data_IF_273299780561
#
_entry.id   IF_273299780561
#
_cell.length_a   1.000
_cell.length_b   1.000
_cell.length_c   1.000
_cell.angle_alpha   90.00
_cell.angle_beta   90.00
_cell.angle_gamma   90.00
#
_symmetry.space_group_name_H-M   'P 1'
#
loop_
_entity.id
_entity.type
_entity.pdbx_description
1 polymer ?
#
# COMPACT_ATOMS: atom_id res chain seq x y z
N UNK A 1 3.49 4.17 10.06
CA UNK A 1 2.44 2.84 9.70
C UNK A 1 1.16 4.01 9.40
N UNK A 2 1.01 5.15 10.74
CA UNK A 2 -0.23 5.72 10.40
C UNK A 2 -0.91 6.52 9.44
N UNK A 3 0.51 7.05 8.34
CA UNK A 3 0.25 7.63 7.38
C UNK A 3 -0.29 6.32 6.57
N UNK A 4 0.53 5.70 6.33
CA UNK A 4 -0.02 4.16 4.87
C UNK A 4 -1.93 4.11 5.15
N UNK A 5 -2.08 3.87 6.81
CA UNK A 5 -3.45 3.82 7.25
C UNK A 5 -4.40 5.28 6.85
N UNK A 6 -3.55 6.31 6.97
CA UNK A 6 -4.51 7.73 6.67
C UNK A 6 -4.61 8.09 5.46
N UNK A 7 -3.89 7.42 4.32
CA UNK A 7 -3.54 8.06 3.18
C UNK A 7 -5.14 7.65 2.72
N UNK A 8 -5.60 9.26 2.08
CA UNK A 8 -7.06 9.37 1.53
C UNK A 8 -6.65 8.62 -0.26
N UNK A 9 -7.40 7.61 -0.42
CA UNK A 9 -7.02 7.38 -1.88
C UNK A 9 -8.66 7.37 -2.87
N UNK A 10 -9.37 7.80 -2.19
CA UNK A 10 -11.17 7.07 -2.23
C UNK A 10 -11.78 8.86 -2.21
N UNK A 11 -12.81 8.86 -3.41
CA UNK A 11 -13.90 9.92 -2.74
C UNK A 11 -14.78 9.99 -1.95
N UNK A 12 -14.98 10.39 -1.26
CA UNK A 12 -16.08 10.53 0.40
C UNK A 12 -17.42 9.21 -0.13
N UNK A 13 -17.95 9.23 -1.76
CA UNK A 13 -18.80 8.06 -1.69
C UNK A 13 -18.66 6.47 -1.85
N UNK A 14 -17.39 6.53 -2.20
CA UNK A 14 -16.71 4.85 -1.91
C UNK A 14 -16.88 4.03 -0.93
N UNK A 15 -17.35 2.89 -1.22
CA UNK A 15 -17.77 1.87 -0.56
C UNK A 15 -17.28 0.27 -1.06
N UNK A 16 -17.23 -0.45 -0.35
CA UNK A 16 -16.75 -1.87 -0.60
C UNK A 16 -18.00 -2.58 -0.28
N UNK A 17 -18.87 -3.02 -1.60
CA UNK A 17 -19.82 -3.71 -1.79
C UNK A 17 -19.42 -5.32 -2.51
N UNK A 18 -19.76 -6.64 -1.62
CA UNK A 18 -19.33 -7.40 -2.38
C UNK A 18 -17.91 -7.75 -2.20
N UNK A 19 -16.61 -7.33 -2.16
CA UNK A 19 -15.60 -7.28 -1.95
C UNK A 19 -15.05 -6.20 -2.92
N UNK A 20 -15.86 -5.70 -4.07
CA UNK A 20 -15.52 -4.83 -5.08
C UNK A 20 -15.68 -3.29 -4.65
N UNK A 21 -14.53 -2.30 -5.01
CA UNK A 21 -15.20 -1.09 -4.36
C UNK A 21 -15.63 -0.68 -5.89
N UNK A 22 -16.90 -0.12 -4.83
CA UNK A 22 -18.06 0.88 -5.47
C UNK A 22 -17.77 2.10 -5.41
N UNK A 23 -17.94 3.24 -6.59
CA UNK A 23 -17.86 4.46 -6.70
C UNK A 23 -18.95 4.78 -7.06
N UNK A 24 -20.24 5.36 -6.75
CA UNK A 24 -20.99 6.18 -7.58
C UNK A 24 -20.54 7.73 -8.13
N UNK A 25 -21.46 7.82 -9.37
CA UNK A 25 -20.68 9.17 -10.22
C UNK A 25 -19.89 10.06 -9.10
N UNK A 26 -19.24 10.77 -10.22
CA UNK A 26 -18.10 11.63 -9.72
C UNK A 26 -18.20 12.95 -9.38
N UNK A 27 -19.22 12.69 -8.32
CA UNK A 27 -20.37 13.52 -7.23
C UNK A 27 -19.41 13.51 -5.49
N UNK A 28 -18.87 14.03 -5.18
CA UNK A 28 -18.34 13.86 -3.85
C UNK A 28 -16.52 14.82 -4.01
N UNK A 29 -16.17 14.88 -2.56
CA UNK A 29 -14.87 15.51 -2.43
C UNK A 29 -14.24 14.49 -2.70
N UNK A 30 -13.08 14.31 -4.06
CA UNK A 30 -12.12 13.70 -4.43
C UNK A 30 -10.82 13.67 -3.07
N UNK A 31 -10.30 12.43 -2.97
CA UNK A 31 -9.21 12.07 -1.91
C UNK A 31 -10.13 12.21 -0.59
N UNK A 32 -10.83 11.85 -0.52
CA UNK A 32 -11.69 11.78 1.20
C UNK A 32 -11.31 10.54 2.27
N UNK A 33 -11.57 9.51 1.45
CA UNK A 33 -11.71 8.35 2.11
C UNK A 33 -10.37 7.45 2.10
N UNK A 34 -10.50 6.65 3.26
CA UNK A 34 -8.63 5.73 3.66
C UNK A 34 -9.25 4.62 3.54
N UNK A 35 -8.16 3.83 3.66
CA UNK A 35 -8.25 2.30 3.71
C UNK A 35 -9.18 2.04 5.18
N UNK A 36 -9.17 2.91 6.35
CA UNK A 36 -9.94 2.21 7.42
C UNK A 36 -11.12 2.84 7.16
N UNK A 37 -11.86 3.89 6.81
CA UNK A 37 -12.97 4.19 6.53
C UNK A 37 -13.72 3.09 5.56
N UNK A 38 -13.02 2.83 4.48
CA UNK A 38 -13.84 1.54 3.83
C UNK A 38 -13.62 0.18 3.88
N UNK A 39 -13.26 0.07 5.39
CA UNK A 39 -13.25 -1.18 6.10
C UNK A 39 -11.94 -2.10 5.21
N UNK A 40 -11.74 -1.49 4.41
CA UNK A 40 -10.49 -2.34 3.11
C UNK A 40 -9.39 -3.67 3.76
N UNK A 41 -9.03 -4.19 2.94
CA UNK A 41 -8.18 -5.06 3.35
C UNK A 41 -6.73 -4.23 2.53
N UNK A 42 -5.43 -4.72 2.87
CA UNK A 42 -3.81 -3.92 2.32
C UNK A 42 -3.56 -5.36 2.12
N UNK A 43 -3.11 -5.68 0.56
CA UNK A 43 -1.94 -6.23 0.19
C UNK A 43 -0.79 -5.95 -0.16
N UNK A 44 0.16 -6.51 0.76
CA UNK A 44 1.48 -5.59 0.89
C UNK A 44 2.35 -6.99 -0.28
N UNK A 45 3.44 -6.09 -0.92
CA UNK A 45 4.48 -6.68 -2.21
C UNK A 45 5.76 -6.37 -2.16
N UNK A 46 6.76 -7.48 -1.67
CA UNK A 46 8.03 -6.71 -1.70
C UNK A 46 8.54 -6.70 -3.20
N UNK A 47 8.68 -4.95 -2.99
CA UNK A 47 9.45 -4.84 -4.86
C UNK A 47 10.21 -3.36 -4.58
N UNK A 48 11.70 -4.40 -4.63
CA UNK A 48 12.90 -3.40 -5.16
C UNK A 48 12.99 -2.76 -5.94
N UNK A 49 12.65 -3.02 -6.87
CA UNK A 49 12.56 -2.20 -8.55
C UNK A 49 12.16 -0.87 -8.37
N UNK A 50 11.60 -0.58 -7.60
CA UNK A 50 10.76 0.78 -7.33
C UNK A 50 11.94 1.90 -7.25
N UNK A 51 13.09 1.18 -6.39
CA UNK A 51 14.99 1.95 -6.16
C UNK A 51 15.39 1.67 -7.91
N UNK A 52 14.86 1.18 -8.79
CA UNK A 52 15.96 1.56 -9.58
C UNK A 52 16.57 2.90 -10.10
N UNK A 53 17.42 3.03 -10.91
CA UNK A 53 17.97 4.03 -11.55
C UNK A 53 17.81 3.81 -13.11
N UNK A 54 17.27 4.49 -14.29
CA UNK A 54 17.14 4.13 -15.11
C UNK A 54 17.37 5.74 -16.49
N UNK A 55 18.25 6.70 -15.32
CA UNK A 55 18.70 7.68 -16.07
C UNK A 55 19.59 7.37 -16.94
N UNK A 56 20.75 6.18 -16.98
CA UNK A 56 21.78 5.62 -17.50
C UNK A 56 21.95 4.92 -18.52
N UNK A 57 21.41 4.89 -19.43
CA UNK A 57 21.16 3.58 -20.57
C UNK A 57 20.04 3.14 -20.24
N UNK A 58 19.61 1.65 -21.18
CA UNK A 58 18.42 1.11 -21.00
C UNK A 58 18.50 -0.25 -20.07
N UNK A 59 19.45 -0.22 -19.39
CA UNK A 59 19.91 -1.54 -18.17
C UNK A 59 19.34 -0.68 -16.93
N UNK A 60 18.49 -1.21 -15.76
CA UNK A 60 17.96 -0.39 -14.48
C UNK A 60 19.36 -0.48 -14.18
N UNK A 61 19.70 0.03 -12.53
CA UNK A 61 20.43 -0.16 -11.51
C UNK A 61 20.07 -0.17 -10.27
N UNK A 62 19.82 -1.39 -9.54
CA UNK A 62 19.30 -1.50 -8.02
C UNK A 62 19.89 -1.70 -7.07
N UNK A 63 21.32 -0.79 -7.34
CA UNK A 63 22.70 -0.40 -6.41
C UNK A 63 21.92 0.64 -4.94
N UNK A 64 21.07 0.96 -4.69
CA UNK A 64 20.14 1.65 -3.75
C UNK A 64 19.29 0.67 -2.76
N UNK A 65 19.15 -0.23 -4.00
CA UNK A 65 17.67 -1.09 -3.02
C UNK A 65 18.70 -1.83 -1.70
N UNK A 66 17.95 -2.60 -0.71
CA UNK A 66 18.29 -3.00 0.21
C UNK A 66 18.71 -4.61 -0.37
N UNK A 67 19.71 -5.12 0.10
CA UNK A 67 20.43 -6.48 0.31
C UNK A 67 19.16 -7.46 0.09
N UNK A 68 19.03 -8.33 -0.41
CA UNK A 68 18.29 -9.65 -0.39
C UNK A 68 17.76 -10.23 0.72
N UNK A 69 18.79 -10.66 1.90
CA UNK A 69 18.93 -11.05 3.37
C UNK A 69 18.33 -9.91 4.32
N UNK A 70 18.64 -8.83 4.40
CA UNK A 70 18.20 -7.43 5.21
C UNK A 70 16.77 -7.27 4.97
N UNK A 71 16.62 -7.34 3.17
CA UNK A 71 15.05 -6.92 2.70
C UNK A 71 14.46 -7.59 3.34
N UNK A 72 14.36 -9.37 3.85
CA UNK A 72 13.35 -10.21 4.25
C UNK A 72 12.89 -9.55 5.63
N UNK A 73 13.83 -9.46 6.00
CA UNK A 73 13.93 -8.91 7.84
C UNK A 73 12.89 -7.75 7.91
N UNK A 74 13.37 -6.64 7.52
CA UNK A 74 12.85 -5.74 7.25
C UNK A 74 11.20 -5.51 6.51
N UNK A 75 10.79 -6.78 5.86
CA UNK A 75 9.96 -6.96 5.28
C UNK A 75 8.81 -7.49 5.82
N UNK A 76 9.10 -8.33 6.56
CA UNK A 76 8.41 -9.56 7.63
C UNK A 76 8.06 -7.94 8.94
N UNK A 77 9.28 -7.55 9.04
CA UNK A 77 9.04 -6.47 10.42
C UNK A 77 8.31 -5.40 10.17
N UNK A 78 8.03 -5.10 8.63
CA UNK A 78 7.42 -4.02 8.41
C UNK A 78 5.33 -4.36 8.33
N UNK A 79 5.13 -5.99 7.66
CA UNK A 79 3.98 -6.52 8.00
C UNK A 79 3.72 -6.86 9.70
N UNK A 80 4.49 -6.83 10.43
CA UNK A 80 4.18 -6.83 11.97
C UNK A 80 3.75 -5.78 12.06
N UNK A 81 4.11 -5.02 11.77
CA UNK A 81 4.08 -3.63 12.43
C UNK A 81 2.83 -3.08 11.83
N UNK A 82 1.80 -3.78 10.80
CA UNK A 82 0.75 -3.25 9.82
C UNK A 82 -0.41 -3.83 10.66
N UNK A 83 -0.21 -4.84 10.68
CA UNK A 83 -0.72 -5.85 11.63
C UNK A 83 -1.17 -5.68 12.82
N UNK A 84 0.07 -4.80 13.27
CA UNK A 84 -0.51 -4.27 15.02
C UNK A 84 -1.05 -3.21 15.42
N UNK A 85 -1.13 -2.76 14.00
CA UNK A 85 -1.69 -1.20 14.31
C UNK A 85 -3.03 -0.82 13.33
N UNK A 86 -3.34 -2.20 12.49
CA UNK A 86 -4.67 -2.08 11.56
C UNK A 86 -5.69 -3.15 12.43
N UNK A 87 -5.74 -4.42 11.56
CA UNK A 87 -6.12 -5.81 11.42
C UNK A 87 -5.17 -6.62 11.14
N UNK A 88 -5.37 -7.76 11.68
CA UNK A 88 -3.81 -8.47 11.44
C UNK A 88 -4.74 -9.19 10.25
N UNK A 89 -6.02 -9.34 9.97
CA UNK A 89 -6.78 -10.41 9.28
C UNK A 89 -6.84 -9.90 8.00
N UNK A 90 -6.70 -8.47 8.01
CA UNK A 90 -6.70 -7.61 6.64
C UNK A 90 -5.71 -7.41 5.92
N UNK A 91 -4.42 -7.35 6.89
CA UNK A 91 -3.03 -7.50 6.19
C UNK A 91 -2.74 -8.66 5.09
N UNK A 92 -2.41 -8.85 4.33
CA UNK A 92 -1.67 -9.79 2.94
C UNK A 92 -0.49 -9.51 2.86
N UNK A 93 0.52 -10.32 2.40
CA UNK A 93 1.60 -9.92 2.49
C UNK A 93 2.40 -11.09 1.64
#
# INVERSE_FOLDING_TARGET
>A
MKKILNLKLWPENSRIENGRLIQESADGKAWSMNVTDLDGEILCVSQFTLYAKTAKGTKPDFHRAMRSEASRDFYNAFLSRLRDTYQPDKIKG
#
